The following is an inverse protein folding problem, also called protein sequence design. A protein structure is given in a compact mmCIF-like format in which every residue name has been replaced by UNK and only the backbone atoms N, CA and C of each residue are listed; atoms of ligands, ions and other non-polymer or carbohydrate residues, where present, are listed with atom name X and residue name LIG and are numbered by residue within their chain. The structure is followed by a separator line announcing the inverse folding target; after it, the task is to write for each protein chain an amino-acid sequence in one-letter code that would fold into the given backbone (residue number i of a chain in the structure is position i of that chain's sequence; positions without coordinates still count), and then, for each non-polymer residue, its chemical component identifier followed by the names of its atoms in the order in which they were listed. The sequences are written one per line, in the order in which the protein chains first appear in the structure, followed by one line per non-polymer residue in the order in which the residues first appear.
data_IF_135566271257
#
_entry.id   IF_135566271257
#
_cell.length_a   1.000
_cell.length_b   1.000
_cell.length_c   1.000
_cell.angle_alpha   90.00
_cell.angle_beta   90.00
_cell.angle_gamma   90.00
#
_symmetry.space_group_name_H-M   'P 1'
#
loop_
_entity.id
_entity.type
_entity.pdbx_description
1 polymer ?
#
# COMPACT_ATOMS: atom_id res chain seq x y z
N UNK A 1 -7.17 33.16 -48.82
CA UNK A 1 -6.77 33.30 -47.35
C UNK A 1 -7.67 32.14 -46.70
N UNK A 2 -7.08 31.10 -46.92
CA UNK A 2 -7.64 29.85 -45.92
C UNK A 2 -7.01 29.31 -44.67
N UNK A 3 -8.06 30.09 -43.81
CA UNK A 3 -7.63 29.33 -42.29
C UNK A 3 -7.55 28.50 -42.09
N UNK A 4 -6.53 27.62 -41.95
CA UNK A 4 -5.86 26.44 -41.22
C UNK A 4 -6.89 26.34 -40.34
N UNK A 5 -7.99 25.42 -39.68
CA UNK A 5 -8.23 25.46 -38.06
C UNK A 5 -6.98 24.18 -37.63
N UNK A 6 -6.31 24.53 -36.39
CA UNK A 6 -4.98 23.25 -35.78
C UNK A 6 -5.80 22.81 -34.51
N UNK A 7 -6.84 21.43 -34.96
CA UNK A 7 -7.37 20.57 -33.78
C UNK A 7 -6.40 19.86 -33.07
N UNK A 8 -6.35 20.73 -31.78
CA UNK A 8 -5.84 20.75 -30.46
C UNK A 8 -5.95 19.57 -30.03
N UNK A 9 -5.49 17.97 -30.13
CA UNK A 9 -5.68 16.49 -30.13
C UNK A 9 -4.80 16.80 -28.60
N UNK A 10 -5.77 16.80 -27.26
CA UNK A 10 -5.06 16.74 -25.89
C UNK A 10 -5.40 14.84 -25.75
N UNK A 11 -3.88 14.63 -26.19
CA UNK A 11 -3.75 13.40 -25.63
C UNK A 11 -3.64 13.14 -24.01
N UNK A 12 -4.99 12.45 -24.12
CA UNK A 12 -5.33 12.44 -21.98
C UNK A 12 -4.00 11.00 -21.92
N UNK A 13 -3.13 11.75 -21.07
CA UNK A 13 -2.08 10.29 -20.71
C UNK A 13 -3.59 9.68 -20.09
N UNK A 14 -3.12 8.26 -20.07
CA UNK A 14 -3.95 7.17 -18.51
C UNK A 14 -3.46 7.74 -17.55
N UNK A 15 -4.73 8.01 -16.68
CA UNK A 15 -4.55 8.19 -15.08
C UNK A 15 -4.67 6.84 -14.52
N UNK A 16 -3.21 6.29 -14.45
CA UNK A 16 -3.71 4.73 -13.25
C UNK A 16 -3.67 4.67 -12.49
N UNK A 17 -5.00 4.52 -11.95
CA UNK A 17 -5.98 4.40 -10.73
C UNK A 17 -4.91 3.81 -9.33
N UNK A 18 -4.44 2.33 -9.46
CA UNK A 18 -3.58 1.55 -8.67
C UNK A 18 -2.51 1.48 -7.95
N UNK A 19 -1.50 0.97 -7.82
CA UNK A 19 -0.44 0.81 -7.03
C UNK A 19 0.37 -0.36 -7.72
N UNK A 20 0.42 -0.05 -9.01
CA UNK A 20 1.59 -0.65 -9.74
C UNK A 20 3.12 -0.25 -9.32
N UNK A 21 3.89 -1.31 -9.37
CA UNK A 21 5.57 -1.10 -9.31
C UNK A 21 5.77 0.04 -9.89
N UNK A 22 5.87 -0.34 -11.58
CA UNK A 22 6.59 0.76 -12.63
C UNK A 22 5.72 1.55 -12.69
N UNK A 23 5.65 2.79 -11.94
CA UNK A 23 5.61 4.16 -12.17
C UNK A 23 6.56 5.08 -12.56
N UNK A 24 6.24 5.94 -13.68
CA UNK A 24 7.29 6.59 -14.06
C UNK A 24 8.00 7.66 -12.81
N UNK A 25 9.03 7.23 -12.94
CA UNK A 25 10.28 8.56 -11.80
C UNK A 25 9.53 10.23 -11.91
N UNK A 26 9.51 10.27 -10.99
CA UNK A 26 9.34 11.80 -10.83
C UNK A 26 10.74 12.48 -9.72
N UNK A 27 11.35 11.92 -9.23
CA UNK A 27 12.34 12.48 -8.52
C UNK A 27 13.88 11.61 -9.16
N UNK A 28 14.99 12.83 -8.87
CA UNK A 28 16.25 12.26 -8.91
C UNK A 28 16.61 11.08 -8.31
N UNK A 29 17.26 10.25 -9.21
CA UNK A 29 17.45 8.87 -8.28
C UNK A 29 18.43 8.83 -7.03
N UNK A 30 19.16 10.06 -6.97
CA UNK A 30 19.97 10.05 -5.74
C UNK A 30 18.94 10.50 -4.59
N UNK A 31 18.04 11.57 -4.70
CA UNK A 31 17.44 12.19 -3.89
C UNK A 31 16.39 11.05 -3.24
N UNK A 32 15.86 9.82 -4.32
CA UNK A 32 14.90 8.67 -3.57
C UNK A 32 15.71 7.57 -3.03
N UNK A 33 17.25 7.84 -3.34
CA UNK A 33 18.09 6.73 -2.67
C UNK A 33 18.36 7.64 -1.02
N UNK A 34 18.82 8.78 -1.12
CA UNK A 34 18.75 9.80 -0.06
C UNK A 34 17.58 9.19 1.15
N UNK A 35 16.30 9.36 0.63
CA UNK A 35 15.48 9.16 1.21
C UNK A 35 14.64 7.45 2.09
N UNK A 36 15.02 6.55 0.62
CA UNK A 36 14.84 5.46 1.32
C UNK A 36 15.99 4.91 2.40
N UNK A 37 17.20 5.35 2.52
CA UNK A 37 18.21 5.33 3.31
C UNK A 37 18.01 5.82 4.63
N UNK A 38 17.35 7.37 4.54
CA UNK A 38 16.98 7.77 5.70
C UNK A 38 15.48 7.21 6.13
N UNK A 39 14.42 6.65 5.35
CA UNK A 39 13.65 5.63 6.16
C UNK A 39 14.03 4.25 6.80
N UNK A 40 14.97 3.39 5.86
CA UNK A 40 15.82 2.61 6.65
C UNK A 40 16.40 2.69 8.40
N UNK A 41 17.21 4.06 7.87
CA UNK A 41 17.69 4.70 9.51
C UNK A 41 16.96 4.73 10.36
N UNK A 42 15.97 5.29 10.60
CA UNK A 42 14.71 5.51 10.76
C UNK A 42 14.43 4.67 11.34
N UNK A 43 14.23 3.58 10.53
CA UNK A 43 12.95 2.61 11.45
C UNK A 43 14.47 1.56 12.22
N UNK A 44 15.44 1.34 11.64
CA UNK A 44 17.20 0.70 12.24
C UNK A 44 17.04 1.41 13.96
N UNK A 45 17.30 2.79 13.98
CA UNK A 45 17.22 3.74 15.08
C UNK A 45 15.80 3.42 16.00
N UNK A 46 14.83 3.43 15.71
CA UNK A 46 13.54 2.32 16.42
C UNK A 46 13.59 1.24 16.69
N UNK A 47 14.65 0.01 16.35
CA UNK A 47 14.49 -1.09 16.39
C UNK A 47 13.36 -1.76 16.15
N UNK A 48 13.46 -1.67 14.74
CA UNK A 48 12.04 -2.24 14.18
C UNK A 48 12.28 -3.41 13.39
N UNK A 49 11.58 -4.40 13.90
CA UNK A 49 11.91 -5.75 12.92
C UNK A 49 10.97 -6.16 12.06
N UNK A 50 9.58 -5.47 12.34
CA UNK A 50 8.44 -5.16 11.71
C UNK A 50 7.92 -3.58 11.21
N UNK A 51 7.60 -3.19 10.02
CA UNK A 51 6.97 -1.89 10.50
C UNK A 51 5.84 -1.65 9.07
N UNK A 52 4.69 -1.11 9.26
CA UNK A 52 4.12 -0.57 8.24
C UNK A 52 4.62 0.76 7.57
N UNK A 53 4.66 0.33 6.18
CA UNK A 53 5.21 1.71 5.47
C UNK A 53 4.54 2.53 4.16
N UNK A 54 4.23 3.53 4.26
CA UNK A 54 3.19 3.85 3.02
C UNK A 54 4.24 4.84 2.01
N UNK A 55 3.43 5.09 1.04
CA UNK A 55 3.74 6.11 0.12
C UNK A 55 3.01 6.69 -0.79
N UNK A 56 3.05 7.73 -1.07
CA UNK A 56 2.80 8.35 -1.95
C UNK A 56 3.11 8.86 -3.46
N UNK A 57 1.81 7.24 -4.40
CA UNK A 57 2.37 7.52 -5.72
C UNK A 57 1.17 8.33 -6.55
N UNK A 58 1.09 9.58 -6.12
CA UNK A 58 -0.12 10.66 -6.39
C UNK A 58 0.06 11.88 -6.13
N UNK A 59 -0.33 12.64 -6.94
CA UNK A 59 -0.40 14.32 -6.04
C UNK A 59 -1.37 14.11 -5.30
N UNK A 60 -1.18 14.74 -4.01
CA UNK A 60 -1.93 14.65 -3.22
C UNK A 60 -3.21 15.40 -3.57
N UNK A 61 -3.52 16.29 -4.19
CA UNK A 61 -4.13 17.12 -5.14
C UNK A 61 -5.60 16.03 -5.85
N UNK A 62 -4.84 15.17 -6.34
CA UNK A 62 -6.10 14.28 -6.91
C UNK A 62 -6.72 12.82 -5.70
N UNK A 63 -6.29 13.09 -4.43
CA UNK A 63 -6.34 11.88 -3.91
C UNK A 63 -7.95 12.23 -3.22
N UNK A 64 -8.06 10.70 -2.98
CA UNK A 64 -9.88 11.34 -2.17
C UNK A 64 -9.62 11.68 -1.05
N UNK A 65 -10.63 12.58 -0.67
CA UNK A 65 -10.51 12.93 0.97
C UNK A 65 -10.52 11.85 1.93
N UNK A 66 -9.55 12.40 2.54
CA UNK A 66 -9.54 11.02 4.05
C UNK A 66 -8.35 10.36 3.59
N UNK A 67 -7.85 10.13 2.24
CA UNK A 67 -6.47 9.52 2.19
C UNK A 67 -5.10 9.92 1.98
N UNK A 68 -4.54 9.97 2.32
CA UNK A 68 -2.84 10.92 2.72
C UNK A 68 -1.59 9.81 1.91
N UNK A 69 -2.17 9.00 1.73
CA UNK A 69 -1.47 8.28 0.80
C UNK A 69 -1.86 6.86 0.24
N UNK A 70 -1.00 6.37 -1.17
CA UNK A 70 -1.85 5.38 -1.89
C UNK A 70 -1.45 3.89 -2.20
N UNK A 71 -0.50 3.71 -1.25
CA UNK A 71 0.09 2.53 -1.19
C UNK A 71 0.55 2.12 0.24
N UNK A 72 0.78 0.91 0.44
CA UNK A 72 1.18 0.79 2.00
C UNK A 72 1.97 -1.02 1.71
N UNK A 73 2.83 -1.46 2.51
CA UNK A 73 3.56 -2.66 2.62
C UNK A 73 3.99 -2.68 3.61
N UNK A 74 4.17 -3.87 3.87
CA UNK A 74 5.07 -4.37 5.27
C UNK A 74 6.74 -4.34 4.81
N UNK A 75 7.11 -3.48 6.39
CA UNK A 75 8.81 -3.97 6.00
C UNK A 75 9.30 -4.14 6.82
N UNK A 76 10.05 -5.42 6.70
CA UNK A 76 10.48 -6.63 7.20
C UNK A 76 12.21 -6.21 7.80
N UNK A 77 12.47 -6.33 8.58
CA UNK A 77 14.11 -6.35 8.94
C UNK A 77 14.86 -7.97 8.48
N UNK A 78 15.91 -7.62 7.36
CA UNK A 78 16.18 -9.09 6.54
C UNK A 78 17.99 -8.78 7.00
N UNK A 79 18.67 -9.91 6.54
CA UNK A 79 19.50 -10.39 5.47
C UNK A 79 19.32 -10.00 3.96
N UNK A 80 20.22 -9.35 3.18
CA UNK A 80 20.25 -8.63 1.85
C UNK A 80 20.95 -9.01 1.23
N UNK A 81 21.28 -10.04 0.71
CA UNK A 81 22.40 -10.29 0.22
C UNK A 81 22.33 -9.40 -1.21
N UNK A 82 23.82 -8.66 -1.63
CA UNK A 82 24.30 -8.12 -2.63
C UNK A 82 24.76 -8.83 -3.45
N UNK A 83 25.17 -8.41 -4.98
CA UNK A 83 25.81 -8.70 -6.57
C UNK A 83 26.94 -9.46 -6.14
N UNK A 84 27.60 -8.94 -5.11
CA UNK A 84 29.06 -9.78 -4.94
C UNK A 84 28.93 -10.48 -4.16
N UNK A 85 27.78 -11.22 -3.28
CA UNK A 85 27.72 -12.36 -2.41
C UNK A 85 27.99 -11.62 -0.81
N UNK A 86 28.02 -10.59 -0.88
CA UNK A 86 28.27 -10.30 0.60
C UNK A 86 26.40 -9.46 1.22
N UNK A 87 26.53 -10.09 2.26
CA UNK A 87 25.24 -9.49 3.36
C UNK A 87 25.26 -9.16 4.59
N UNK A 88 24.51 -8.15 3.61
CA UNK A 88 23.92 -6.38 4.70
C UNK A 88 22.73 -6.70 5.37
N UNK A 89 22.42 -5.98 6.01
CA UNK A 89 21.32 -6.14 7.26
C UNK A 89 20.78 -4.78 6.66
N UNK A 90 19.48 -5.03 6.39
CA UNK A 90 18.10 -4.13 5.62
C UNK A 90 16.76 -4.55 5.49
N UNK A 91 16.31 -3.81 5.21
CA UNK A 91 14.69 -3.81 4.75
C UNK A 91 14.09 -4.57 3.76
N UNK A 92 13.39 -5.79 3.60
CA UNK A 92 12.45 -6.20 2.50
C UNK A 92 11.35 -5.85 2.45
N UNK A 93 10.84 -4.89 1.19
CA UNK A 93 9.83 -4.23 1.62
C UNK A 93 8.62 -5.40 0.91
N UNK A 94 7.76 -5.71 1.83
CA UNK A 94 6.93 -6.84 1.33
C UNK A 94 5.31 -6.33 0.66
N UNK A 95 5.33 -5.95 -0.97
CA UNK A 95 4.52 -5.25 -1.15
C UNK A 95 2.94 -6.73 -1.96
N UNK A 96 1.79 -5.73 -2.38
CA UNK A 96 0.75 -6.26 -3.13
C UNK A 96 0.53 -4.99 -4.12
N UNK A 97 0.92 -5.46 -5.50
CA UNK A 97 0.79 -4.71 -6.46
C UNK A 97 -0.27 -4.95 -7.95
N UNK A 98 -1.03 -3.72 -7.98
CA UNK A 98 -1.54 -4.37 -9.70
C UNK A 98 -0.93 -4.65 -10.72
N UNK A 99 -1.22 -5.46 -11.59
CA UNK A 99 -1.11 -5.99 -12.30
C UNK A 99 -0.86 -4.42 -13.53
N UNK A 100 -0.19 -4.38 -14.33
CA UNK A 100 -0.20 -3.26 -15.50
C UNK A 100 -1.31 -3.42 -16.53
N UNK A 101 -0.80 -4.95 -17.11
CA UNK A 101 -1.85 -5.41 -18.22
C UNK A 101 -2.92 -6.46 -17.70
N UNK A 102 -3.12 -6.39 -16.53
CA UNK A 102 -4.19 -6.87 -15.82
C UNK A 102 -4.56 -6.10 -14.91
N UNK A 103 -5.13 -5.04 -14.96
CA UNK A 103 -5.54 -3.74 -13.44
C UNK A 103 -6.84 -4.55 -12.59
N UNK A 104 -7.16 -5.37 -12.89
CA UNK A 104 -8.35 -6.34 -11.72
C UNK A 104 -7.59 -7.59 -11.21
N UNK A 105 -5.97 -7.71 -11.59
CA UNK A 105 -5.60 -8.41 -10.65
C UNK A 105 -4.21 -8.19 -9.86
N UNK A 106 -3.67 -8.56 -8.74
CA UNK A 106 -2.78 -8.36 -8.43
C UNK A 106 -1.45 -9.38 -7.94
N UNK A 107 0.01 -9.19 -7.28
CA UNK A 107 0.86 -9.96 -7.00
C UNK A 107 1.77 -9.71 -6.13
N UNK A 108 1.94 -10.64 -5.47
CA UNK A 108 3.09 -9.89 -4.32
C UNK A 108 4.46 -10.11 -4.95
N UNK A 109 4.96 -8.94 -4.02
CA UNK A 109 6.54 -8.46 -4.72
C UNK A 109 6.99 -8.13 -3.41
N UNK A 110 8.57 -8.55 -3.30
CA UNK A 110 9.98 -8.01 -2.22
C UNK A 110 10.32 -7.44 -3.25
N UNK A 111 10.32 -5.57 -2.61
CA UNK A 111 10.96 -4.97 -3.24
C UNK A 111 12.27 -4.65 -2.08
N UNK A 112 13.90 -3.99 -2.55
CA UNK A 112 14.03 -3.11 -1.23
C UNK A 112 13.59 -1.58 -1.52
N UNK A 113 13.87 -0.83 -0.29
CA UNK A 113 13.19 0.43 0.19
C UNK A 113 13.49 1.83 -1.40
N UNK A 114 14.41 1.64 -2.06
CA UNK A 114 14.52 2.20 -3.29
C UNK A 114 13.54 2.57 -4.00
N UNK A 115 13.28 0.55 -4.43
CA UNK A 115 12.39 0.42 -5.59
C UNK A 115 11.09 0.78 -4.96
N UNK A 116 10.93 0.78 -3.79
CA UNK A 116 9.69 0.95 -2.86
C UNK A 116 9.39 2.43 -3.27
N UNK A 117 9.98 3.96 -3.23
CA UNK A 117 10.26 4.83 -3.56
C UNK A 117 10.18 5.22 -5.22
N UNK A 118 10.53 4.80 -5.63
CA UNK A 118 10.83 4.88 -6.52
C UNK A 118 9.71 5.60 -7.85
N UNK A 119 8.54 5.14 -8.00
CA UNK A 119 7.30 5.55 -8.15
C UNK A 119 6.76 6.87 -6.98
N UNK A 120 7.21 6.99 -5.99
CA UNK A 120 6.85 8.00 -5.39
C UNK A 120 6.83 9.66 -6.26
N UNK A 121 5.21 10.23 -5.84
CA UNK A 121 5.36 11.51 -6.21
C UNK A 121 5.81 12.66 -5.64
N UNK A 122 5.61 12.64 -4.11
CA UNK A 122 6.21 13.58 -2.70
C UNK A 122 7.45 12.16 -2.18
N UNK A 123 8.25 12.29 -2.13
CA UNK A 123 9.25 11.82 -1.06
C UNK A 123 8.65 11.81 0.47
N UNK A 124 7.61 11.29 1.05
CA UNK A 124 6.76 11.46 1.92
C UNK A 124 7.00 9.93 2.76
N UNK A 125 6.97 9.54 3.55
CA UNK A 125 6.69 8.16 4.16
C UNK A 125 5.79 7.94 5.63
N UNK A 126 5.17 7.43 5.26
CA UNK A 126 4.21 6.97 6.20
C UNK A 126 4.52 5.72 7.38
N UNK A 127 4.86 5.68 8.42
CA UNK A 127 5.55 4.54 8.80
C UNK A 127 4.31 4.48 10.40
N UNK A 128 3.96 2.98 10.69
CA UNK A 128 3.68 2.82 11.83
C UNK A 128 4.61 1.74 11.97
N UNK A 129 5.61 1.56 13.46
CA UNK A 129 6.28 0.54 14.07
C UNK A 129 4.95 -0.17 15.22
N UNK A 130 4.50 -1.69 14.64
CA UNK A 130 3.26 -2.41 15.49
C UNK A 130 4.38 -2.42 17.08
N UNK A 131 3.74 -2.83 18.47
CA UNK A 131 3.91 -3.09 19.48
C UNK A 131 5.40 -4.20 19.15
N UNK A 132 6.39 -4.85 20.05
CA UNK A 132 7.02 -6.33 20.07
C UNK A 132 6.52 -7.32 19.53
N UNK A 133 5.11 -7.55 20.22
CA UNK A 133 4.19 -8.89 20.33
C UNK A 133 4.06 -8.70 18.90
N UNK A 134 3.03 -8.39 18.20
CA UNK A 134 2.89 -7.83 17.16
C UNK A 134 4.20 -8.06 15.85
N UNK A 135 5.04 -6.96 16.15
CA UNK A 135 6.16 -7.46 15.22
C UNK A 135 6.99 -8.77 15.05
N UNK A 136 6.74 -9.22 16.13
CA UNK A 136 7.29 -11.24 16.52
C UNK A 136 6.50 -11.84 15.48
N UNK A 137 5.08 -11.54 16.18
CA UNK A 137 4.67 -12.50 14.73
C UNK A 137 4.16 -12.02 13.20
N UNK A 138 4.49 -10.96 13.28
CA UNK A 138 4.54 -10.13 11.56
C UNK A 138 5.62 -11.53 11.21
N UNK A 139 7.16 -11.10 11.83
CA UNK A 139 8.10 -11.46 11.44
C UNK A 139 7.75 -13.21 11.57
N UNK A 140 7.64 -13.84 12.38
CA UNK A 140 7.14 -15.02 12.12
C UNK A 140 6.24 -15.62 11.18
N UNK A 141 5.15 -14.78 10.87
CA UNK A 141 4.11 -15.00 9.43
C UNK A 141 4.91 -14.76 8.21
N UNK A 142 6.11 -14.25 8.18
CA UNK A 142 6.90 -14.35 6.76
C UNK A 142 7.52 -15.27 6.56
N UNK A 143 8.58 -15.64 7.71
CA UNK A 143 9.73 -16.85 7.86
C UNK A 143 8.84 -17.86 7.73
N UNK A 144 7.57 -18.67 8.30
CA UNK A 144 7.04 -19.91 8.16
C UNK A 144 6.42 -19.49 6.56
N UNK A 145 6.49 -18.50 5.35
CA UNK A 145 5.85 -18.48 4.53
C UNK A 145 4.15 -18.13 4.23
N UNK A 146 3.88 -18.09 5.63
CA UNK A 146 2.54 -18.11 5.53
C UNK A 146 1.56 -16.77 5.58
N UNK A 147 2.07 -15.55 5.26
CA UNK A 147 1.68 -14.70 4.56
C UNK A 147 1.05 -14.63 3.10
N UNK A 148 1.74 -15.65 2.40
CA UNK A 148 0.85 -15.58 0.88
C UNK A 148 -0.27 -16.36 1.21
N UNK A 149 -0.67 -17.35 1.97
CA UNK A 149 -1.92 -17.63 2.04
C UNK A 149 -2.92 -16.42 2.26
N UNK A 150 -2.65 -15.58 2.40
CA UNK A 150 -3.76 -14.14 2.59
C UNK A 150 -3.86 -13.22 1.27
N UNK A 151 -3.09 -13.96 0.41
CA UNK A 151 -3.35 -12.90 -1.20
C UNK A 151 -4.86 -13.41 -1.54
N UNK A 152 -5.30 -12.72 -1.75
CA UNK A 152 -6.38 -12.77 -3.20
C UNK A 152 -5.81 -11.98 -4.13
N UNK A 153 -5.69 -12.98 -5.70
CA UNK A 153 -5.32 -12.03 -6.38
C UNK A 153 -6.53 -10.70 -7.57
N UNK A 154 -7.72 -11.54 -6.93
CA UNK A 154 -8.67 -10.54 -7.86
C UNK A 154 -8.47 -8.89 -7.08
N UNK A 155 -8.15 -8.55 -7.88
CA UNK A 155 -7.57 -6.41 -7.26
C UNK A 155 -8.69 -5.63 -7.29
N UNK A 156 -9.00 -4.78 -6.46
CA UNK A 156 -9.66 -3.69 -6.61
C UNK A 156 -8.86 -2.44 -5.51
N UNK A 157 -8.82 -0.99 -6.58
CA UNK A 157 -8.11 -0.16 -5.67
C UNK A 157 -8.72 0.20 -4.67
N UNK A 158 -10.16 0.20 -4.54
CA UNK A 158 -11.06 0.47 -3.53
C UNK A 158 -11.91 -0.71 -2.54
N UNK A 159 -11.11 -1.56 -2.78
CA UNK A 159 -11.81 -2.93 -1.96
C UNK A 159 -11.75 -2.72 -0.92
N UNK A 160 -13.05 -3.72 -0.53
CA UNK A 160 -13.43 -3.81 0.74
C UNK A 160 -13.11 -4.39 2.37
N UNK A 161 -12.73 -3.86 3.19
CA UNK A 161 -11.88 -4.55 3.69
C UNK A 161 -12.89 -5.62 5.12
N UNK A 162 -14.11 -5.67 4.47
CA UNK A 162 -15.13 -6.42 5.27
C UNK A 162 -15.17 -7.66 4.57
N UNK A 163 -14.83 -7.82 3.13
CA UNK A 163 -15.65 -8.98 2.69
C UNK A 163 -14.50 -9.76 1.69
N UNK A 164 -14.87 -11.01 1.30
CA UNK A 164 -13.88 -11.70 0.33
C UNK A 164 -14.00 -11.33 -0.97
N UNK A 165 -13.12 -11.93 -1.56
CA UNK A 165 -13.05 -11.98 -3.62
C UNK A 165 -12.78 -10.48 -4.02
N UNK A 166 -11.92 -9.70 -2.91
CA UNK A 166 -11.25 -8.80 -3.81
C UNK A 166 -10.02 -8.06 -2.81
N UNK A 167 -9.24 -7.63 -3.13
CA UNK A 167 -8.11 -6.86 -2.16
C UNK A 167 -7.00 -6.25 -2.56
N UNK A 168 -6.81 -5.13 -1.93
CA UNK A 168 -5.39 -4.01 -1.97
C UNK A 168 -4.11 -4.00 -1.24
N UNK A 169 -3.65 -3.51 -1.37
CA UNK A 169 -2.54 -3.39 -0.29
C UNK A 169 -2.55 -3.02 0.41
N UNK A 170 -3.66 -1.92 0.95
CA UNK A 170 -3.87 -1.68 2.33
C UNK A 170 -4.78 -2.66 3.49
N UNK A 171 -5.57 -3.41 2.87
CA UNK A 171 -6.33 -4.14 2.98
C UNK A 171 -5.22 -5.78 2.87
N UNK A 172 -4.75 -6.08 1.98
CA UNK A 172 -3.81 -7.29 2.13
C UNK A 172 -2.91 -6.76 3.71
N UNK A 173 -2.21 -5.67 3.85
CA UNK A 173 -1.56 -5.53 4.82
C UNK A 173 -2.34 -5.20 6.40
N UNK A 174 -3.81 -4.88 6.42
CA UNK A 174 -4.74 -5.26 7.39
C UNK A 174 -4.79 -6.45 7.53
N UNK A 175 -5.03 -7.69 6.65
CA UNK A 175 -5.50 -8.55 6.64
C UNK A 175 -3.76 -9.63 7.50
N UNK A 176 -2.47 -9.34 6.98
CA UNK A 176 -1.08 -9.64 7.74
C UNK A 176 -1.25 -8.93 9.29
N UNK A 177 -2.23 -7.94 9.42
CA UNK A 177 -1.61 -7.76 11.02
C UNK A 177 -3.27 -8.16 11.88
N UNK A 178 -4.19 -8.44 11.05
CA UNK A 178 -5.17 -9.01 11.71
C UNK A 178 -4.82 -10.49 11.82
N UNK A 179 -3.54 -11.34 10.93
CA UNK A 179 -3.36 -12.49 11.45
C UNK A 179 -2.20 -13.07 12.14
N UNK A 180 -1.44 -11.65 12.05
CA UNK A 180 -0.44 -11.52 13.34
C UNK A 180 -0.95 -11.41 15.20
N UNK A 181 -2.22 -10.10 15.15
CA UNK A 181 -2.95 -10.24 16.04
C UNK A 181 -3.64 -11.29 16.51
N UNK A 182 -4.28 -12.18 16.03
CA UNK A 182 -5.15 -13.39 16.27
C UNK A 182 -4.78 -14.52 16.04
N UNK A 183 -3.48 -14.71 15.72
CA UNK A 183 -2.92 -15.88 15.28
C UNK A 183 -4.00 -17.19 14.63
N UNK A 184 -4.22 -16.41 12.94
CA UNK A 184 -5.12 -16.90 12.16
C UNK A 184 -4.78 -16.40 11.06
N UNK A 185 -4.76 -17.67 9.77
CA UNK A 185 -4.56 -17.04 8.27
C UNK A 185 -6.27 -17.86 7.67
N UNK A 186 -7.46 -17.78 8.54
CA UNK A 186 -8.56 -17.85 8.02
C UNK A 186 -9.00 -16.36 7.34
N UNK A 187 -8.74 -16.61 6.50
CA UNK A 187 -9.78 -15.28 5.58
C UNK A 187 -11.20 -14.67 5.69
N UNK A 188 -11.99 -15.89 6.01
CA UNK A 188 -13.36 -15.85 6.87
C UNK A 188 -12.97 -15.13 8.23
N UNK A 189 -12.63 -15.98 9.03
CA UNK A 189 -12.14 -15.32 10.52
C UNK A 189 -11.74 -13.46 10.65
N UNK A 190 -10.78 -13.68 9.64
CA UNK A 190 -9.97 -12.13 9.38
C UNK A 190 -11.18 -11.27 9.22
N UNK A 191 -11.70 -11.25 8.02
CA UNK A 191 -12.99 -10.41 7.84
C UNK A 191 -13.95 -10.01 8.81
N UNK A 192 -14.00 -10.77 9.58
CA UNK A 192 -14.99 -11.18 10.86
C UNK A 192 -14.52 -10.13 11.67
N UNK A 193 -13.30 -10.54 11.80
CA UNK A 193 -12.75 -9.70 13.17
C UNK A 193 -12.30 -8.14 12.46
N UNK A 194 -12.02 -7.71 11.51
CA UNK A 194 -12.30 -6.50 10.60
C UNK A 194 -13.57 -5.58 10.44
N UNK A 195 -14.59 -6.85 10.96
CA UNK A 195 -15.80 -5.97 10.42
C UNK A 195 -16.26 -5.86 12.34
N UNK A 196 -15.28 -6.27 13.65
CA UNK A 196 -16.07 -6.31 14.56
C UNK A 196 -15.07 -4.71 15.13
N UNK A 197 -14.05 -4.74 14.62
CA UNK A 197 -12.79 -3.65 15.49
C UNK A 197 -12.16 -3.03 14.40
N UNK A 198 -12.14 -2.98 13.13
CA UNK A 198 -11.98 -1.78 12.46
C UNK A 198 -12.83 -1.26 11.89
N UNK A 199 -12.48 0.50 11.60
CA UNK A 199 -13.16 1.25 10.72
C UNK A 199 -12.73 1.97 9.69
N UNK A 200 -13.31 1.56 8.73
CA UNK A 200 -12.82 1.55 7.27
C UNK A 200 -13.23 2.85 6.84
N UNK A 201 -12.38 3.79 5.91
CA UNK A 201 -12.28 5.24 5.43
C UNK A 201 -13.63 4.77 4.43
N UNK A 202 -14.46 5.84 4.26
CA UNK A 202 -15.47 6.16 3.57
C UNK A 202 -14.85 6.76 1.96
N UNK A 203 -15.60 6.12 0.87
CA UNK A 203 -15.13 6.63 -0.33
C UNK A 203 -15.95 7.44 -0.79
N UNK A 204 -16.22 8.88 -1.32
CA UNK A 204 -17.25 9.48 -1.94
C UNK A 204 -16.79 9.11 -3.27
N UNK A 205 -17.69 7.85 -4.09
CA UNK A 205 -17.64 7.54 -5.73
C UNK A 205 -18.14 8.31 -6.15
N UNK A 206 -17.79 9.15 -7.36
CA UNK A 206 -19.53 9.73 -7.93
C UNK A 206 -19.30 8.76 -9.00
N UNK A 207 -21.19 8.04 -8.59
CA UNK A 207 -21.54 6.83 -9.49
C UNK A 207 -21.75 7.11 -11.10
N UNK A 208 -21.98 8.54 -11.58
CA UNK A 208 -21.87 8.98 -12.91
C UNK A 208 -20.58 8.70 -13.24
N UNK A 209 -19.72 8.74 -12.59
CA UNK A 209 -18.25 8.84 -13.30
C UNK A 209 -17.81 6.96 -13.72
N UNK A 210 -18.41 6.09 -12.94
CA UNK A 210 -18.04 4.86 -12.63
C UNK A 210 -18.89 4.01 -13.65
N UNK A 211 -20.24 4.62 -14.33
CA UNK A 211 -21.07 4.49 -15.69
C UNK A 211 -20.74 4.56 -16.78
N UNK A 212 -19.67 5.50 -16.90
CA UNK A 212 -18.96 6.27 -18.03
C UNK A 212 -17.53 5.57 -18.54
N UNK A 213 -17.14 4.22 -17.64
CA UNK A 213 -16.20 3.90 -18.44
C UNK A 213 -14.64 4.10 -18.01
N UNK A 214 -14.83 5.36 -17.04
CA UNK A 214 -13.18 5.52 -17.22
C UNK A 214 -12.16 4.92 -15.94
N UNK A 215 -13.36 4.65 -14.70
CA UNK A 215 -12.89 3.54 -13.86
C UNK A 215 -12.17 1.92 -13.95
N UNK A 216 -13.57 1.80 -15.14
CA UNK A 216 -12.87 0.38 -15.28
C UNK A 216 -11.31 -0.48 -15.34
N UNK A 217 -10.75 1.02 -16.50
CA UNK A 217 -9.55 0.39 -16.85
C UNK A 217 -8.85 0.83 -15.68
N UNK A 218 -9.14 1.45 -14.61
CA UNK A 218 -8.53 1.64 -13.75
C UNK A 218 -8.31 0.86 -12.18
N UNK A 219 -8.81 -0.25 -12.55
CA UNK A 219 -8.95 -1.93 -11.53
C UNK A 219 -10.11 -1.42 -10.11
N UNK A 220 -11.32 -0.28 -11.28
CA UNK A 220 -12.07 -0.35 -9.65
C UNK A 220 -12.96 -1.11 -10.35
N UNK A 221 -13.48 -2.22 -8.82
CA UNK A 221 -14.60 -3.23 -8.66
C UNK A 221 -15.26 -2.37 -7.34
N UNK A 222 -16.96 -2.54 -7.86
CA UNK A 222 -18.09 -2.23 -6.47
C UNK A 222 -18.84 -3.62 -6.32
N UNK A 223 -17.99 -4.87 -6.71
CA UNK A 223 -18.80 -6.66 -6.42
C UNK A 223 -18.71 -6.98 -4.92
N UNK A 224 -18.24 -6.45 -4.53
CA UNK A 224 -17.34 -6.70 -3.22
C UNK A 224 -17.90 -5.85 -2.05
N UNK A 225 -18.61 -4.70 -2.38
CA UNK A 225 -19.33 -3.62 -1.55
C UNK A 225 -20.50 -4.12 -1.16
N UNK A 226 -21.25 -4.26 -0.49
CA UNK A 226 -22.65 -5.15 -0.19
C UNK A 226 -23.92 -3.58 0.22
N UNK A 227 -22.71 -2.43 0.39
CA UNK A 227 -23.72 -1.18 1.24
C UNK A 227 -22.66 0.21 0.74
N UNK A 228 -22.49 1.13 1.79
CA UNK A 228 -21.55 2.08 1.68
C UNK A 228 -20.17 1.49 1.16
N UNK A 229 -19.56 2.23 0.32
CA UNK A 229 -18.42 2.08 -0.03
C UNK A 229 -17.20 2.07 0.61
N UNK A 230 -16.41 1.37 1.37
CA UNK A 230 -15.77 1.77 1.78
C UNK A 230 -14.02 1.36 2.27
N UNK A 231 -13.43 1.46 2.16
CA UNK A 231 -11.87 1.10 2.22
C UNK A 231 -10.76 1.02 3.32
N UNK A 232 -10.18 0.35 3.21
CA UNK A 232 -8.65 0.21 4.37
C UNK A 232 -8.04 1.57 3.54
N UNK A 233 -7.22 2.24 4.63
CA UNK A 233 -6.09 3.36 4.62
C UNK A 233 -4.91 2.76 5.44
N UNK A 234 -3.44 3.35 4.74
CA UNK A 234 -2.98 3.67 5.97
C UNK A 234 -2.98 4.42 7.29
N UNK A 235 -4.21 5.79 6.77
CA UNK A 235 -4.39 6.13 8.20
C UNK A 235 -5.39 5.49 9.26
N UNK A 236 -6.54 4.55 8.63
CA UNK A 236 -7.26 3.86 9.29
C UNK A 236 -6.54 3.00 10.17
N UNK A 237 -5.59 1.76 9.58
CA UNK A 237 -4.99 1.01 10.28
C UNK A 237 -3.98 1.74 11.46
N UNK A 238 -2.97 2.80 11.45
CA UNK A 238 -2.63 3.57 12.38
C UNK A 238 -3.81 3.76 13.41
N UNK A 239 -4.79 4.52 13.25
CA UNK A 239 -5.77 4.67 13.98
C UNK A 239 -6.51 3.45 14.63
N UNK A 240 -6.53 2.03 13.98
CA UNK A 240 -7.31 0.92 14.35
C UNK A 240 -6.06 0.29 15.66
N UNK A 241 -4.53 0.45 15.02
CA UNK A 241 -3.56 0.20 15.88
C UNK A 241 -3.50 0.68 17.25
N UNK A 242 -3.59 2.03 17.22
CA UNK A 242 -3.48 2.71 18.27
C UNK A 242 -4.85 2.60 19.08
N UNK A 243 -5.61 2.49 18.40
CA UNK A 243 -6.98 2.56 19.77
C UNK A 243 -6.99 1.02 20.08
N UNK A 244 -6.52 0.27 19.79
CA UNK A 244 -5.82 -1.34 20.08
C UNK A 244 -4.48 -0.89 21.34
N UNK A 245 -3.96 0.37 21.12
CA UNK A 245 -2.37 0.34 22.29
C UNK A 245 -2.06 -0.54 21.86
N UNK A 246 -1.94 -1.01 20.86
CA UNK A 246 -0.92 -2.09 19.49
C UNK A 246 0.31 -0.92 18.43
N UNK A 247 0.61 0.26 19.40
CA UNK A 247 1.64 0.63 18.80
C UNK A 247 2.86 1.16 19.69
N UNK A 248 4.46 0.46 19.10
CA UNK A 248 5.02 1.18 19.36
C UNK A 248 5.65 2.49 19.09
N UNK A 249 5.61 2.87 17.73
CA UNK A 249 5.99 4.33 17.17
C UNK A 249 5.17 4.25 16.02
N UNK A 250 5.27 5.76 15.76
CA UNK A 250 4.09 6.11 14.41
C UNK A 250 4.60 7.80 14.10
N UNK A 251 4.79 7.65 12.98
CA UNK A 251 5.21 9.22 12.17
C UNK A 251 4.81 9.44 10.73
N UNK A 252 5.01 10.34 10.33
CA UNK A 252 5.64 10.59 9.12
C UNK A 252 6.71 11.24 8.29
N UNK A 253 7.69 10.52 8.02
CA UNK A 253 9.06 11.63 7.21
C UNK A 253 8.51 11.94 6.25
N UNK A 254 9.40 13.02 6.03
CA UNK A 254 9.43 13.93 4.36
C UNK A 254 11.26 13.46 4.21
N UNK A 255 11.81 13.92 2.99
CA UNK A 255 12.59 14.24 2.27
C UNK A 255 13.37 15.28 2.98
N UNK A 256 14.58 15.18 3.87
CA UNK A 256 15.72 16.02 4.43
C UNK A 256 16.45 16.68 3.54
N UNK A 257 15.93 18.23 3.00
CA UNK A 257 16.44 19.02 2.55
C UNK A 257 18.08 19.18 2.41
#
# INVERSE_FOLDING_TARGET
MRSAIAMLACLALPVFAGSQQEAPRRHAPEAIIKFAKQTEHYLAEQGAYAAIIARVGRASEDLPEGISFTHTAIALYSDVTLDDGTVEQGYAIHNLYQLADKPGTSVLKTDYPVDFFWGATELKAGIIIPDWEVQQKIVALYAQDKAKLLHEPAYSVIASPFTEGKQNCTEYTLDVLNAAIYDTTDSHRLKNNTQAWFKAQPVKVNKMKLRLGSWVSSGVSLSDHPGAIQTATFTTIANYLENNQLVAHQTVLYASH
#
